data_IF_444510130301
#
_entry.id   IF_444510130301
#
_cell.length_a   1.000
_cell.length_b   1.000
_cell.length_c   1.000
_cell.angle_alpha   90.00
_cell.angle_beta   90.00
_cell.angle_gamma   90.00
#
_symmetry.space_group_name_H-M   'P 1'
#
loop_
_entity.id
_entity.type
_entity.pdbx_description
1 polymer ?
#
# COMPACT_ATOMS: atom_id res chain seq x y z
N UNK A 1 -2.86 3.24 15.67
CA UNK A 1 -1.67 3.69 15.87
C UNK A 1 -1.94 3.60 17.09
N UNK A 2 -0.66 2.58 17.93
CA UNK A 2 -0.42 2.52 19.11
C UNK A 2 0.13 3.08 19.88
N UNK A 3 0.36 3.28 21.19
CA UNK A 3 1.39 4.23 21.85
C UNK A 3 3.14 4.12 21.78
N UNK A 4 3.03 2.58 21.64
CA UNK A 4 4.70 1.79 21.24
C UNK A 4 4.96 2.35 19.63
N UNK A 5 3.99 2.36 18.52
CA UNK A 5 4.28 2.95 17.26
C UNK A 5 4.19 4.12 17.24
N UNK A 6 3.97 5.01 18.20
CA UNK A 6 3.80 6.56 18.03
C UNK A 6 5.75 6.82 18.34
N UNK A 7 5.73 5.79 19.59
CA UNK A 7 6.76 6.12 20.10
C UNK A 7 7.91 5.58 19.00
N UNK A 8 7.98 4.79 18.27
CA UNK A 8 9.27 4.12 17.64
C UNK A 8 8.52 5.39 16.20
N UNK A 9 7.89 6.46 15.51
CA UNK A 9 7.96 6.90 14.90
C UNK A 9 8.61 7.89 15.62
N UNK A 10 8.57 8.93 16.33
CA UNK A 10 8.91 9.58 17.26
C UNK A 10 10.58 9.72 17.38
N UNK A 11 10.81 9.11 18.10
CA UNK A 11 12.78 8.30 17.84
C UNK A 11 12.95 8.24 16.56
N UNK A 12 12.55 7.37 15.48
CA UNK A 12 12.83 7.88 14.33
C UNK A 12 12.96 9.03 13.64
N UNK A 13 11.98 10.02 13.79
CA UNK A 13 12.21 11.30 13.33
C UNK A 13 13.33 12.00 14.12
N UNK A 14 13.54 11.64 15.52
CA UNK A 14 14.64 12.76 16.00
C UNK A 14 16.00 11.89 15.76
N UNK A 15 16.15 11.01 15.69
CA UNK A 15 17.64 9.85 14.84
C UNK A 15 17.28 10.70 13.18
N UNK A 16 16.38 10.74 12.02
CA UNK A 16 16.98 10.65 10.89
C UNK A 16 16.72 12.34 10.45
N UNK A 17 15.83 13.12 11.30
CA UNK A 17 15.38 14.36 11.03
C UNK A 17 16.28 15.34 11.88
N UNK A 18 17.40 16.58 11.49
CA UNK A 18 18.43 17.06 11.82
C UNK A 18 18.71 18.27 11.03
N UNK A 19 17.65 18.93 11.13
CA UNK A 19 17.64 20.54 10.26
C UNK A 19 19.29 21.09 9.82
N UNK A 20 19.53 21.34 9.55
CA UNK A 20 20.89 22.40 9.12
C UNK A 20 19.90 23.74 9.27
N UNK A 21 20.67 24.58 10.77
CA UNK A 21 20.03 25.88 10.57
C UNK A 21 19.07 26.18 11.48
N UNK A 22 18.48 25.06 12.65
CA UNK A 22 17.75 25.51 13.17
C UNK A 22 18.43 25.58 14.94
N UNK A 23 18.55 27.20 14.93
CA UNK A 23 19.42 27.79 16.54
C UNK A 23 18.00 27.45 17.22
N UNK A 24 18.28 27.03 18.64
CA UNK A 24 17.74 26.93 19.73
C UNK A 24 17.01 28.23 20.89
N UNK A 25 16.26 28.58 20.95
CA UNK A 25 16.05 29.78 21.59
C UNK A 25 15.26 29.38 22.79
N UNK A 26 15.48 30.45 23.68
CA UNK A 26 14.31 29.84 25.22
C UNK A 26 13.00 30.31 24.70
N UNK A 27 12.36 29.03 25.52
CA UNK A 27 10.94 29.12 25.73
C UNK A 27 10.34 30.31 26.13
N UNK A 28 9.10 30.98 25.94
CA UNK A 28 8.66 32.39 26.42
C UNK A 28 7.44 31.89 27.35
N UNK A 29 7.51 31.85 28.47
CA UNK A 29 6.39 31.63 29.29
C UNK A 29 5.16 30.95 29.27
N UNK A 30 4.87 29.62 29.59
CA UNK A 30 3.81 29.33 30.81
C UNK A 30 4.23 27.85 31.29
N UNK A 31 4.07 28.14 32.45
CA UNK A 31 4.42 27.40 33.55
C UNK A 31 5.52 26.48 33.04
N UNK A 32 6.96 26.67 33.14
CA UNK A 32 8.28 25.46 32.92
C UNK A 32 7.76 24.15 33.95
N UNK A 33 7.55 23.40 33.43
CA UNK A 33 7.94 21.91 34.32
C UNK A 33 9.87 22.55 33.94
N UNK A 34 10.08 22.35 35.07
CA UNK A 34 11.77 23.15 35.14
C UNK A 34 12.97 21.66 34.29
N UNK A 35 13.06 21.84 32.93
CA UNK A 35 14.31 21.18 32.51
C UNK A 35 15.30 20.82 33.44
N UNK A 36 15.31 19.40 33.64
CA UNK A 36 16.51 19.21 34.63
C UNK A 36 17.58 19.14 33.25
N UNK A 37 18.95 19.12 33.86
CA UNK A 37 19.75 18.74 33.08
C UNK A 37 20.36 17.89 32.33
N UNK A 38 19.38 16.78 32.41
CA UNK A 38 19.26 15.14 31.86
C UNK A 38 18.14 15.54 30.38
N UNK A 39 17.83 16.31 29.63
CA UNK A 39 16.49 16.18 28.49
C UNK A 39 17.56 15.59 27.17
N UNK A 40 17.32 14.00 27.46
CA UNK A 40 17.76 13.29 26.42
C UNK A 40 16.57 12.89 25.87
N UNK A 41 15.20 13.39 25.96
CA UNK A 41 14.30 12.56 25.92
C UNK A 41 12.93 13.26 25.08
N UNK A 42 12.19 11.97 24.36
CA UNK A 42 11.09 12.44 23.90
C UNK A 42 9.90 12.78 24.72
N UNK A 43 9.35 13.88 24.96
CA UNK A 43 8.36 14.16 25.81
C UNK A 43 6.85 13.96 25.63
N UNK A 44 5.90 13.21 26.31
CA UNK A 44 4.60 13.20 25.74
C UNK A 44 3.94 13.64 26.42
N UNK A 45 3.12 14.28 25.79
CA UNK A 45 1.51 15.24 26.18
C UNK A 45 0.46 14.67 25.85
N UNK A 46 -0.75 14.08 26.57
CA UNK A 46 -2.10 13.96 26.30
C UNK A 46 -2.65 15.14 26.47
N UNK A 47 -3.26 15.68 25.64
CA UNK A 47 -4.58 16.66 25.65
C UNK A 47 -5.49 16.12 24.93
N UNK A 48 -6.86 16.29 25.71
CA UNK A 48 -7.99 16.18 25.35
C UNK A 48 -8.45 17.68 24.96
N UNK A 49 -8.85 17.86 23.94
CA UNK A 49 -8.98 19.08 23.38
C UNK A 49 -10.76 19.33 23.30
N UNK A 50 -11.49 18.40 23.24
CA UNK A 50 -13.28 18.38 23.62
C UNK A 50 -13.57 16.75 24.48
N UNK A 51 -14.84 16.73 24.26
CA UNK A 51 -15.21 15.34 25.23
C UNK A 51 -15.00 14.06 23.68
N UNK A 52 -14.72 14.51 22.32
CA UNK A 52 -14.55 13.33 21.69
C UNK A 52 -13.65 13.68 20.91
N UNK A 53 -12.40 13.92 21.06
CA UNK A 53 -11.24 14.80 19.91
C UNK A 53 -9.77 13.91 21.25
N UNK A 54 -8.99 13.27 20.83
CA UNK A 54 -7.99 12.24 21.44
C UNK A 54 -6.84 12.59 20.74
N UNK A 55 -6.04 13.75 21.51
CA UNK A 55 -4.67 14.23 20.97
C UNK A 55 -3.33 14.01 21.33
N UNK A 56 -2.80 13.32 21.09
CA UNK A 56 -1.18 12.53 21.17
C UNK A 56 -0.32 14.01 20.87
N UNK A 57 0.28 14.37 21.73
CA UNK A 57 1.48 15.30 21.03
C UNK A 57 3.13 14.87 21.35
N UNK A 58 3.67 14.72 20.84
CA UNK A 58 5.15 14.26 21.01
C UNK A 58 5.96 15.25 20.79
N UNK A 59 6.42 15.54 21.79
CA UNK A 59 7.90 17.19 21.19
C UNK A 59 8.51 16.37 21.14
N UNK A 60 9.29 16.71 20.00
CA UNK A 60 10.53 16.05 19.08
C UNK A 60 11.91 16.45 19.48
N UNK A 61 11.81 18.26 19.71
CA UNK A 61 12.62 18.98 20.66
C UNK A 61 12.26 19.99 20.85
N UNK A 62 13.06 20.98 21.12
CA UNK A 62 12.43 22.32 21.69
C UNK A 62 11.88 22.97 20.61
N UNK A 63 11.44 22.90 19.35
CA UNK A 63 11.08 23.92 18.16
C UNK A 63 10.29 22.95 17.47
N UNK A 64 9.91 21.38 17.31
CA UNK A 64 9.07 20.77 16.86
C UNK A 64 8.85 19.88 17.43
N UNK A 65 6.92 19.59 17.25
CA UNK A 65 6.09 18.98 17.44
C UNK A 65 5.36 18.01 16.49
N UNK A 66 5.34 17.03 17.05
CA UNK A 66 4.26 16.34 16.45
C UNK A 66 3.20 16.02 17.44
N UNK A 67 2.10 15.88 16.55
CA UNK A 67 0.59 16.24 16.99
C UNK A 67 -0.04 14.84 16.38
N UNK A 68 -0.51 13.81 16.94
CA UNK A 68 -1.44 12.99 16.64
C UNK A 68 -3.32 13.25 17.09
N UNK A 69 -3.75 13.51 16.36
CA UNK A 69 -4.98 14.11 16.61
C UNK A 69 -5.96 12.57 16.00
N UNK A 70 -6.93 12.67 16.70
CA UNK A 70 -8.14 11.53 16.33
C UNK A 70 -9.22 12.55 16.46
N UNK A 71 -10.03 12.82 15.55
CA UNK A 71 -11.15 13.26 14.68
C UNK A 71 -12.29 12.33 14.41
N UNK A 72 -13.21 12.92 14.60
CA UNK A 72 -14.44 12.19 13.94
C UNK A 72 -14.37 11.61 13.05
N UNK A 73 -13.96 12.42 11.63
CA UNK A 73 -13.69 11.60 10.67
C UNK A 73 -12.53 10.45 10.59
N UNK A 74 -11.56 10.17 11.50
CA UNK A 74 -10.45 9.57 11.54
C UNK A 74 -9.57 10.25 12.14
N UNK A 75 -8.16 9.28 12.29
CA UNK A 75 -7.00 9.78 12.74
C UNK A 75 -6.40 11.02 11.83
N UNK A 76 -5.84 12.11 11.85
CA UNK A 76 -5.21 13.09 11.33
C UNK A 76 -4.08 13.57 12.39
N UNK A 77 -2.83 13.85 11.41
CA UNK A 77 -1.17 13.51 11.79
C UNK A 77 -0.96 15.39 11.45
N UNK A 78 -0.79 16.05 12.37
CA UNK A 78 -0.06 17.53 12.01
C UNK A 78 1.67 17.26 12.90
N UNK A 79 2.16 17.89 12.34
CA UNK A 79 3.82 18.38 12.38
C UNK A 79 3.74 19.52 12.56
N UNK A 80 3.45 20.47 13.99
CA UNK A 80 3.91 21.66 13.80
C UNK A 80 5.51 22.10 14.34
N UNK A 81 6.01 22.94 13.59
CA UNK A 81 7.55 23.30 13.92
C UNK A 81 7.03 25.14 13.91
N UNK A 82 7.96 25.37 15.32
CA UNK A 82 7.78 26.62 15.91
C UNK A 82 8.89 27.01 15.11
N UNK A 83 8.86 28.46 14.52
CA UNK A 83 9.66 29.13 13.82
C UNK A 83 10.26 29.98 14.37
N UNK A 84 11.27 30.37 14.05
CA UNK A 84 11.77 32.33 14.68
C UNK A 84 10.73 33.07 13.83
N UNK A 85 10.13 33.80 15.41
CA UNK A 85 9.02 34.93 15.24
C UNK A 85 7.76 34.13 15.49
N UNK A 86 6.74 34.76 15.65
CA UNK A 86 5.34 34.00 16.19
C UNK A 86 4.69 33.23 15.03
N UNK A 87 5.27 32.72 14.24
CA UNK A 87 5.04 32.28 12.86
C UNK A 87 5.01 30.59 13.15
N UNK A 88 4.34 29.99 13.74
CA UNK A 88 3.91 28.54 13.77
C UNK A 88 3.88 28.31 12.28
N UNK A 89 4.67 27.16 11.78
CA UNK A 89 4.94 26.44 10.33
C UNK A 89 4.17 25.06 10.32
N UNK A 90 3.06 25.05 10.45
CA UNK A 90 1.97 23.99 9.98
C UNK A 90 2.53 22.94 9.08
N UNK A 91 3.05 21.41 9.08
CA UNK A 91 2.75 20.95 8.48
C UNK A 91 1.73 19.82 8.59
N UNK A 92 0.62 19.98 8.01
CA UNK A 92 -0.71 18.72 8.56
C UNK A 92 -0.46 17.63 6.91
N UNK A 93 -0.46 16.71 7.77
CA UNK A 93 -0.62 15.44 6.91
C UNK A 93 -1.82 14.60 6.76
N UNK A 94 -2.79 15.29 6.09
CA UNK A 94 -3.99 14.59 6.28
C UNK A 94 -4.05 12.97 5.28
N UNK A 95 -5.01 12.17 6.19
CA UNK A 95 -4.80 10.78 6.00
C UNK A 95 -6.42 10.60 5.27
N UNK A 96 -7.38 11.43 5.10
CA UNK A 96 -8.89 11.37 4.35
C UNK A 96 -9.25 11.87 3.29
N UNK A 97 -8.71 11.10 2.42
CA UNK A 97 -9.49 11.74 0.78
C UNK A 97 -9.75 12.98 0.89
N UNK A 98 -10.11 13.74 -1.06
CA UNK A 98 -10.09 15.03 -1.29
C UNK A 98 -10.71 16.14 -0.23
N UNK A 99 -9.87 17.04 0.78
CA UNK A 99 -10.31 18.07 0.88
C UNK A 99 -10.42 19.44 0.28
N UNK A 100 -11.09 19.38 -0.49
CA UNK A 100 -11.00 20.86 -1.10
C UNK A 100 -11.67 22.38 -0.46
N UNK A 101 -11.05 21.94 0.96
CA UNK A 101 -11.37 23.05 1.46
C UNK A 101 -9.67 23.99 2.22
N UNK A 102 -9.91 25.33 1.74
CA UNK A 102 -8.74 26.29 1.68
C UNK A 102 -8.37 26.37 3.23
N UNK A 103 -7.06 25.98 3.35
CA UNK A 103 -6.19 25.70 4.54
C UNK A 103 -6.56 27.11 5.76
N UNK A 104 -7.92 27.32 6.48
CA UNK A 104 -8.10 28.50 7.04
C UNK A 104 -6.75 29.29 7.74
N UNK A 105 -6.19 29.97 7.85
CA UNK A 105 -5.76 30.78 8.64
C UNK A 105 -4.48 30.65 9.11
N UNK A 106 -3.70 29.67 8.41
CA UNK A 106 -2.23 30.00 8.62
C UNK A 106 -1.17 31.14 8.18
N UNK A 107 -0.70 32.30 8.19
CA UNK A 107 -0.13 32.58 7.62
C UNK A 107 0.34 32.61 5.67
N UNK A 108 -0.19 33.29 4.71
CA UNK A 108 -0.02 33.03 3.52
C UNK A 108 1.62 33.23 2.95
N UNK A 109 2.68 33.00 4.04
CA UNK A 109 3.72 33.24 3.99
C UNK A 109 3.93 31.86 2.93
N UNK A 110 5.08 32.31 1.29
CA UNK A 110 5.46 31.41 0.45
C UNK A 110 6.13 30.12 0.73
N UNK A 111 6.94 30.87 2.11
CA UNK A 111 8.08 30.14 2.69
C UNK A 111 7.67 29.14 3.44
N UNK A 112 6.12 29.42 4.43
CA UNK A 112 5.79 27.86 5.00
C UNK A 112 5.17 26.59 3.95
N UNK A 113 4.63 27.15 2.69
CA UNK A 113 4.25 26.06 1.24
C UNK A 113 5.28 25.84 0.82
N UNK A 114 6.70 26.51 0.59
CA UNK A 114 7.72 25.55 -0.07
C UNK A 114 8.38 25.02 0.54
N UNK A 115 8.22 25.17 2.30
CA UNK A 115 8.59 24.39 3.25
C UNK A 115 7.72 22.99 3.49
N UNK A 116 6.54 22.80 3.43
CA UNK A 116 6.00 22.17 3.65
C UNK A 116 5.83 20.99 2.13
N UNK A 117 5.74 21.63 1.30
CA UNK A 117 6.22 20.85 -0.31
C UNK A 117 7.55 20.09 -0.05
N UNK A 118 8.39 20.79 0.35
CA UNK A 118 9.54 20.40 0.46
C UNK A 118 9.66 18.68 1.35
N UNK A 119 9.25 18.92 2.48
CA UNK A 119 9.36 18.01 3.70
C UNK A 119 8.25 16.98 3.30
N UNK A 120 7.40 17.57 2.61
CA UNK A 120 6.15 16.40 2.94
C UNK A 120 6.43 15.14 2.44
N UNK A 121 7.60 14.79 1.11
CA UNK A 121 7.92 13.48 1.11
C UNK A 121 8.51 12.27 1.90
N UNK A 122 9.12 13.30 2.42
CA UNK A 122 10.31 12.87 3.63
C UNK A 122 9.30 12.45 4.72
N UNK A 123 8.31 12.95 5.22
CA UNK A 123 7.42 12.96 6.11
C UNK A 123 6.15 11.83 5.78
N UNK A 124 5.62 11.59 5.11
CA UNK A 124 4.89 10.66 4.29
C UNK A 124 6.12 9.12 4.75
N UNK A 125 6.86 8.85 4.01
CA UNK A 125 7.65 7.97 4.09
C UNK A 125 8.20 7.30 5.74
N UNK A 126 8.58 8.75 6.10
CA UNK A 126 8.56 7.85 7.86
C UNK A 126 7.13 7.71 7.99
N UNK A 127 6.21 7.85 8.28
CA UNK A 127 4.93 7.45 8.95
C UNK A 127 4.48 6.30 8.72
N UNK A 128 4.73 6.35 6.67
CA UNK A 128 4.51 4.41 6.45
C UNK A 128 5.23 3.63 6.68
N UNK A 129 6.25 3.97 7.29
CA UNK A 129 7.40 3.25 7.72
C UNK A 129 6.98 3.04 8.98
N UNK A 130 6.32 3.23 9.96
CA UNK A 130 6.45 3.34 11.41
C UNK A 130 5.18 2.47 11.03
N UNK A 131 4.62 2.15 10.51
CA UNK A 131 3.22 1.22 10.26
C UNK A 131 2.05 2.14 10.10
N UNK A 132 2.08 3.55 10.06
CA UNK A 132 0.99 4.10 9.87
C UNK A 132 -0.11 3.78 8.77
N UNK A 133 -1.00 3.93 8.87
CA UNK A 133 -1.72 3.57 7.78
C UNK A 133 -2.16 4.86 6.47
N UNK A 134 -1.10 5.25 6.00
CA UNK A 134 -0.92 6.59 5.18
C UNK A 134 -1.69 5.97 3.42
N UNK A 135 -2.29 6.39 3.03
CA UNK A 135 -2.16 6.50 1.26
C UNK A 135 -1.15 6.88 0.76
N UNK A 136 -0.63 5.68 0.37
CA UNK A 136 0.97 5.69 -0.41
C UNK A 136 0.59 5.01 -2.03
N UNK A 137 1.13 5.64 -2.75
CA UNK A 137 0.89 4.77 -4.20
C UNK A 137 1.65 3.83 -4.39
N UNK A 138 1.91 2.99 -4.92
CA UNK A 138 2.75 1.53 -4.89
C UNK A 138 4.62 1.86 -5.27
N UNK A 139 4.44 3.25 -6.06
CA UNK A 139 5.47 3.89 -6.69
C UNK A 139 6.20 4.65 -5.48
N UNK A 140 5.40 5.20 -4.60
CA UNK A 140 5.82 5.74 -3.60
C UNK A 140 6.44 4.81 -2.75
N UNK A 141 5.62 3.74 -2.14
CA UNK A 141 6.55 2.75 -1.03
C UNK A 141 7.58 1.79 -1.82
N UNK A 142 7.30 1.48 -3.26
CA UNK A 142 9.04 1.19 -3.33
C UNK A 142 9.86 1.62 -3.18
N UNK A 143 9.74 2.77 -3.80
CA UNK A 143 10.97 4.36 -3.83
C UNK A 143 11.30 4.21 -2.61
N UNK A 144 10.55 3.90 -1.18
CA UNK A 144 10.70 4.10 0.02
C UNK A 144 11.40 2.59 0.58
N UNK A 145 11.05 1.44 0.02
CA UNK A 145 11.77 0.51 0.51
C UNK A 145 13.21 0.53 -0.25
N UNK A 146 13.35 0.95 -1.51
CA UNK A 146 14.90 0.69 -2.29
C UNK A 146 15.42 1.60 -1.01
N UNK A 147 15.61 2.67 -0.06
CA UNK A 147 16.28 3.40 0.54
C UNK A 147 16.92 2.92 1.72
N UNK A 148 16.27 1.53 1.80
CA UNK A 148 16.10 0.75 3.23
C UNK A 148 17.13 -0.65 3.01
N UNK A 149 17.82 -1.01 3.97
CA UNK A 149 18.64 -1.74 3.98
C UNK A 149 17.92 -3.33 4.31
N UNK A 150 18.39 -4.89 3.72
CA UNK A 150 17.59 -5.87 4.18
C UNK A 150 17.46 -6.00 5.87
N UNK A 151 18.02 -5.98 6.51
CA UNK A 151 18.49 -5.45 7.93
C UNK A 151 16.92 -4.54 8.45
N UNK A 152 16.80 -3.83 7.46
CA UNK A 152 15.66 -2.72 7.99
C UNK A 152 14.49 -3.08 7.39
N UNK A 153 14.79 -3.89 6.66
CA UNK A 153 13.23 -4.20 6.10
C UNK A 153 12.71 -5.53 6.85
N UNK A 154 13.51 -6.20 7.35
CA UNK A 154 13.06 -7.43 8.70
C UNK A 154 13.01 -6.99 9.70
N UNK A 155 13.49 -5.91 10.43
CA UNK A 155 13.56 -5.55 11.50
C UNK A 155 11.73 -5.30 11.74
N UNK A 156 11.84 -4.53 10.52
CA UNK A 156 10.88 -3.76 10.80
C UNK A 156 8.89 -4.33 10.35
N UNK A 157 9.59 -5.73 10.03
CA UNK A 157 8.92 -6.54 9.81
C UNK A 157 7.64 -5.69 8.48
N UNK A 158 8.33 -5.47 7.69
CA UNK A 158 7.37 -4.76 6.47
C UNK A 158 7.01 -5.91 5.14
N UNK A 159 6.30 -6.86 6.18
CA UNK A 159 5.62 -7.55 5.00
C UNK A 159 4.39 -7.34 4.24
N UNK A 160 4.55 -5.88 3.72
CA UNK A 160 3.51 -4.72 3.25
C UNK A 160 3.65 -4.91 1.65
N UNK A 161 4.27 -5.55 0.69
CA UNK A 161 3.87 -5.38 -0.38
C UNK A 161 3.54 -6.69 -1.44
N UNK A 162 4.98 -7.72 -0.79
CA UNK A 162 5.00 -9.07 -1.74
C UNK A 162 3.91 -9.84 -1.12
N UNK A 163 3.36 -9.72 0.29
CA UNK A 163 2.56 -10.85 0.75
C UNK A 163 1.34 -11.18 -0.18
N UNK A 164 0.20 -9.80 -0.46
CA UNK A 164 -0.89 -9.77 -1.28
C UNK A 164 -0.69 -10.65 -2.97
N UNK A 165 0.83 -9.49 -3.54
CA UNK A 165 1.31 -10.19 -4.67
C UNK A 165 1.62 -11.52 -5.09
N UNK A 166 2.64 -12.22 -3.56
CA UNK A 166 3.07 -13.79 -4.11
C UNK A 166 1.54 -14.38 -3.76
N UNK A 167 0.54 -14.47 -2.91
CA UNK A 167 -0.54 -14.66 -2.68
C UNK A 167 -1.26 -15.00 -4.21
N UNK A 168 -1.48 -13.80 -4.34
CA UNK A 168 -2.34 -13.53 -5.97
C UNK A 168 -1.31 -14.83 -6.57
N UNK A 169 -0.28 -14.81 -6.65
CA UNK A 169 0.46 -15.70 -7.63
C UNK A 169 0.72 -16.96 -7.46
N UNK A 170 0.55 -17.37 -6.17
CA UNK A 170 0.35 -18.54 -5.67
C UNK A 170 -1.53 -19.12 -6.15
N UNK A 171 -2.03 -18.17 -5.92
CA UNK A 171 -3.54 -18.47 -6.15
C UNK A 171 -3.65 -19.11 -8.06
N UNK A 172 -2.89 -17.97 -8.48
CA UNK A 172 -3.32 -18.27 -10.21
C UNK A 172 -2.24 -19.52 -10.61
N UNK A 173 -0.88 -19.76 -9.77
CA UNK A 173 -0.59 -21.06 -10.33
C UNK A 173 -0.83 -22.35 -9.84
N UNK A 174 -1.53 -22.30 -8.57
CA UNK A 174 -2.04 -23.05 -8.45
C UNK A 174 -3.64 -23.51 -9.13
N UNK A 175 -4.70 -22.64 -9.56
CA UNK A 175 -5.46 -22.24 -10.53
C UNK A 175 -4.94 -23.08 -11.87
N UNK A 176 -3.84 -22.93 -11.96
CA UNK A 176 -3.63 -23.24 -13.35
C UNK A 176 -2.46 -24.80 -13.36
N UNK A 177 -3.05 -25.57 -12.06
CA UNK A 177 -1.90 -26.59 -11.88
C UNK A 177 0.14 -26.51 -11.83
N UNK A 178 0.13 -25.18 -11.78
CA UNK A 178 1.57 -24.91 -11.79
C UNK A 178 2.35 -25.41 -10.92
N UNK A 179 3.13 -26.51 -10.55
CA UNK A 179 4.05 -27.48 -9.42
C UNK A 179 5.41 -26.06 -9.21
N UNK A 180 5.75 -25.01 -10.27
CA UNK A 180 6.41 -24.02 -10.27
C UNK A 180 6.76 -23.03 -11.05
N UNK A 181 6.70 -21.70 -10.29
CA UNK A 181 6.87 -20.64 -11.33
C UNK A 181 7.52 -19.51 -10.87
N UNK A 182 8.31 -18.36 -11.99
CA UNK A 182 9.45 -17.89 -11.65
C UNK A 182 8.72 -16.67 -11.59
N UNK A 183 9.21 -15.22 -11.26
CA UNK A 183 9.11 -14.06 -11.88
C UNK A 183 10.35 -13.61 -12.98
N UNK A 184 9.57 -13.00 -14.23
CA UNK A 184 10.05 -13.03 -15.30
C UNK A 184 10.50 -11.42 -15.40
N UNK A 185 10.23 -10.65 -15.07
CA UNK A 185 10.26 -9.26 -15.69
C UNK A 185 8.93 -8.53 -14.32
N UNK A 186 9.55 -7.66 -13.79
CA UNK A 186 9.09 -6.47 -12.94
C UNK A 186 9.69 -5.16 -13.53
N UNK A 187 7.78 -4.53 -13.81
CA UNK A 187 8.28 -2.97 -13.86
C UNK A 187 7.57 -2.77 -12.86
N UNK A 188 7.20 -1.14 -12.96
CA UNK A 188 6.96 -0.25 -11.73
C UNK A 188 5.33 -0.34 -11.76
N UNK A 189 4.65 -1.48 -13.11
CA UNK A 189 3.07 -1.17 -12.82
C UNK A 189 2.82 -2.50 -12.51
N UNK A 190 3.65 -3.46 -13.41
CA UNK A 190 3.38 -4.84 -13.25
C UNK A 190 4.45 -5.69 -12.61
N UNK A 191 4.21 -6.86 -12.33
CA UNK A 191 5.11 -8.23 -12.05
C UNK A 191 4.53 -9.22 -13.09
N UNK A 192 5.37 -9.67 -13.49
CA UNK A 192 5.25 -10.73 -14.71
C UNK A 192 5.59 -12.09 -14.33
N UNK A 193 4.61 -13.07 -14.21
CA UNK A 193 5.27 -14.76 -13.76
C UNK A 193 4.88 -15.08 -14.73
N UNK A 194 5.64 -16.53 -14.56
CA UNK A 194 5.51 -17.29 -15.69
C UNK A 194 5.79 -18.97 -14.95
N UNK A 195 5.29 -19.90 -15.52
CA UNK A 195 5.11 -21.22 -14.93
C UNK A 195 5.09 -22.15 -16.59
N UNK A 196 5.29 -23.39 -15.96
CA UNK A 196 5.16 -24.49 -16.92
C UNK A 196 3.88 -25.68 -16.47
N UNK A 197 3.08 -25.96 -17.57
CA UNK A 197 2.30 -26.99 -17.36
C UNK A 197 2.43 -28.07 -18.05
N UNK A 198 3.13 -29.03 -18.29
CA UNK A 198 3.96 -30.06 -19.03
C UNK A 198 4.84 -29.46 -19.95
N UNK A 199 4.37 -29.23 -21.35
CA UNK A 199 5.08 -28.66 -22.39
C UNK A 199 4.36 -27.03 -22.79
N UNK A 200 3.13 -26.80 -21.94
CA UNK A 200 3.26 -25.26 -22.72
C UNK A 200 3.10 -24.50 -20.75
N UNK A 201 3.81 -23.28 -21.49
CA UNK A 201 3.96 -21.68 -20.64
C UNK A 201 2.68 -21.15 -20.43
N UNK A 202 2.44 -21.18 -19.39
CA UNK A 202 1.52 -20.27 -18.58
C UNK A 202 2.08 -18.83 -18.02
N UNK A 203 1.81 -18.13 -18.31
CA UNK A 203 2.27 -16.59 -17.62
C UNK A 203 1.27 -15.75 -17.15
N UNK A 204 1.21 -14.80 -16.33
CA UNK A 204 0.51 -13.93 -15.68
C UNK A 204 1.01 -12.37 -14.96
N UNK A 205 0.22 -11.28 -15.67
CA UNK A 205 0.83 -9.78 -15.83
C UNK A 205 -0.17 -9.77 -13.85
N UNK A 206 0.84 -9.33 -12.77
CA UNK A 206 -0.39 -8.54 -11.49
C UNK A 206 0.05 -7.47 -11.92
N UNK A 207 -1.54 -6.31 -11.63
CA UNK A 207 -1.01 -5.15 -11.57
C UNK A 207 -0.79 -4.83 -10.04
N UNK A 208 0.51 -3.97 -9.88
CA UNK A 208 1.74 -4.23 -8.63
C UNK A 208 0.57 -2.76 -7.59
N UNK A 209 -0.21 -1.77 -8.01
CA UNK A 209 -1.50 -0.88 -7.47
C UNK A 209 -2.56 -1.56 -6.78
N UNK A 210 -2.96 -2.54 -7.51
CA UNK A 210 -4.62 -3.22 -7.11
C UNK A 210 -4.01 -4.58 -6.92
N UNK A 211 -3.26 -5.40 -6.70
CA UNK A 211 -2.64 -6.42 -6.55
C UNK A 211 -3.63 -7.55 -6.89
N UNK A 212 -4.02 -7.20 -7.91
CA UNK A 212 -4.66 -8.13 -9.55
C UNK A 212 -4.32 -8.15 -10.59
N UNK A 213 -4.65 -9.47 -11.00
CA UNK A 213 -4.03 -10.15 -12.37
C UNK A 213 -4.90 -9.22 -13.36
N UNK A 214 -3.93 -8.75 -14.49
CA UNK A 214 -4.81 -7.78 -15.50
C UNK A 214 -4.39 -8.77 -16.98
N UNK A 215 -3.39 -9.61 -16.88
CA UNK A 215 -3.58 -10.11 -18.20
C UNK A 215 -2.96 -12.16 -17.52
N UNK A 216 -3.66 -13.15 -18.27
CA UNK A 216 -3.44 -14.21 -18.12
C UNK A 216 -3.16 -15.12 -19.96
N UNK A 217 -1.85 -15.66 -19.74
CA UNK A 217 -1.82 -16.26 -21.30
C UNK A 217 -1.70 -17.91 -20.78
N UNK A 218 -1.52 -18.58 -22.02
CA UNK A 218 -0.90 -20.01 -22.14
C UNK A 218 -0.39 -20.06 -23.80
N UNK A 219 0.60 -20.66 -23.73
CA UNK A 219 1.27 -20.83 -25.02
C UNK A 219 2.92 -19.78 -24.84
N UNK A 220 3.51 -19.65 -26.09
CA UNK A 220 4.60 -18.96 -26.45
C UNK A 220 4.40 -17.99 -27.06
N UNK A 221 4.70 -16.36 -27.75
CA UNK A 221 4.64 -15.93 -28.67
C UNK A 221 4.50 -16.03 -29.66
N UNK A 222 5.68 -16.50 -29.53
CA UNK A 222 6.60 -17.33 -31.37
C UNK A 222 5.45 -18.47 -32.04
N UNK A 223 4.94 -19.26 -30.72
CA UNK A 223 4.01 -19.98 -31.39
C UNK A 223 2.49 -19.92 -31.61
N UNK A 224 2.25 -18.73 -30.96
CA UNK A 224 0.76 -18.43 -30.62
C UNK A 224 0.80 -18.65 -29.11
N UNK A 225 -0.73 -17.67 -28.75
CA UNK A 225 -0.78 -17.80 -27.20
C UNK A 225 -2.48 -17.53 -27.01
N UNK A 226 -3.10 -17.67 -26.39
CA UNK A 226 -4.53 -18.01 -25.82
C UNK A 226 -4.55 -16.69 -24.84
N UNK A 227 -4.77 -15.61 -24.59
CA UNK A 227 -4.74 -14.64 -23.60
C UNK A 227 -5.74 -13.64 -23.51
N UNK A 228 -5.82 -13.93 -21.85
CA UNK A 228 -6.95 -12.80 -21.79
C UNK A 228 -6.72 -11.56 -21.02
N UNK A 229 -6.73 -10.46 -21.44
CA UNK A 229 -6.57 -9.64 -20.89
C UNK A 229 -7.29 -8.44 -20.50
N UNK A 230 -7.64 -7.47 -19.67
CA UNK A 230 -8.17 -6.19 -19.54
C UNK A 230 -7.96 -4.68 -20.61
N UNK A 231 -8.84 -4.51 -21.71
CA UNK A 231 -8.73 -3.14 -21.99
C UNK A 231 -10.09 -2.16 -21.36
N UNK A 232 -9.46 -0.80 -21.39
CA UNK A 232 -10.07 0.45 -21.35
C UNK A 232 -10.67 0.62 -22.18
N UNK A 233 -12.21 1.03 -21.87
CA UNK A 233 -12.88 1.43 -23.40
C UNK A 233 -13.55 2.87 -22.27
N UNK A 234 -14.31 3.71 -22.90
CA UNK A 234 -15.11 5.19 -22.68
C UNK A 234 -16.44 4.32 -21.83
N UNK A 235 -16.59 3.19 -21.47
CA UNK A 235 -17.82 2.82 -21.03
C UNK A 235 -17.32 2.20 -19.66
N UNK A 236 -16.38 1.58 -19.80
CA UNK A 236 -15.43 0.81 -18.60
C UNK A 236 -14.49 0.26 -18.86
N UNK A 237 -13.94 -0.71 -18.15
CA UNK A 237 -12.65 -2.04 -18.10
C UNK A 237 -13.79 -3.24 -18.64
N UNK A 238 -12.87 -3.72 -19.85
CA UNK A 238 -13.58 -5.04 -20.52
C UNK A 238 -12.65 -5.97 -20.16
N UNK A 239 -13.11 -7.14 -20.46
CA UNK A 239 -12.35 -8.26 -20.43
C UNK A 239 -12.32 -8.88 -21.82
N UNK A 240 -11.16 -9.31 -22.25
CA UNK A 240 -10.86 -9.81 -23.37
C UNK A 240 -10.50 -10.78 -23.66
N UNK A 241 -10.08 -12.07 -24.61
CA UNK A 241 -10.03 -13.26 -25.16
C UNK A 241 -9.52 -12.88 -26.38
N UNK A 242 -8.18 -12.83 -26.78
CA UNK A 242 -7.10 -13.64 -27.72
C UNK A 242 -7.66 -15.59 -28.20
N UNK A 243 -8.28 -16.08 -29.19
CA UNK A 243 -8.09 -16.94 -29.09
C UNK A 243 -6.78 -17.84 -29.68
N UNK A 244 -6.62 -18.79 -29.33
CA UNK A 244 -5.74 -19.68 -29.76
C UNK A 244 -6.88 -21.62 -29.43
N UNK A 245 -7.04 -21.85 -30.05
CA UNK A 245 -8.12 -23.37 -29.59
C UNK A 245 -7.27 -24.15 -28.79
N UNK A 246 -5.90 -24.08 -29.39
CA UNK A 246 -5.10 -25.25 -28.34
C UNK A 246 -5.19 -25.32 -27.27
N UNK A 247 -5.33 -23.80 -26.67
CA UNK A 247 -5.17 -23.51 -25.45
C UNK A 247 -6.42 -22.90 -24.59
N UNK A 248 -7.42 -23.63 -25.42
CA UNK A 248 -8.62 -23.41 -24.97
C UNK A 248 -8.57 -24.56 -23.44
N UNK A 249 -8.77 -25.37 -23.93
CA UNK A 249 -9.30 -26.30 -22.54
C UNK A 249 -8.18 -25.73 -21.33
N UNK A 250 -7.48 -25.59 -21.35
CA UNK A 250 -6.14 -24.95 -20.34
C UNK A 250 -6.71 -23.67 -19.45
N UNK A 251 -7.06 -22.89 -20.65
CA UNK A 251 -7.45 -21.51 -20.03
C UNK A 251 -9.40 -21.81 -19.47
N UNK A 252 -9.96 -22.47 -19.73
CA UNK A 252 -11.27 -22.91 -19.00
C UNK A 252 -10.92 -22.92 -17.89
N UNK A 253 -10.32 -24.14 -17.63
CA UNK A 253 -10.09 -24.67 -16.35
C UNK A 253 -9.57 -23.66 -15.28
N UNK A 254 -8.83 -23.25 -15.65
CA UNK A 254 -7.66 -22.06 -15.22
C UNK A 254 -9.04 -20.76 -14.65
N UNK A 255 -9.23 -20.53 -15.60
CA UNK A 255 -9.80 -19.31 -15.21
C UNK A 255 -11.32 -19.68 -14.14
N UNK A 256 -11.68 -20.91 -14.22
CA UNK A 256 -13.14 -21.50 -13.96
C UNK A 256 -12.33 -21.58 -12.03
N UNK A 257 -11.33 -22.02 -11.56
CA UNK A 257 -10.75 -22.08 -10.60
C UNK A 257 -9.82 -20.99 -9.82
N UNK A 258 -10.40 -20.04 -10.40
CA UNK A 258 -10.32 -18.56 -10.73
C UNK A 258 -11.39 -17.83 -10.00
N UNK A 259 -12.35 -18.61 -9.81
CA UNK A 259 -13.52 -18.15 -9.88
C UNK A 259 -14.07 -17.05 -10.47
N UNK A 260 -13.07 -16.84 -12.08
CA UNK A 260 -13.90 -15.77 -13.08
C UNK A 260 -15.05 -15.81 -13.47
N UNK A 261 -15.91 -14.94 -13.90
CA UNK A 261 -17.33 -14.61 -13.72
C UNK A 261 -17.96 -14.25 -15.00
N UNK A 262 -17.12 -13.54 -16.07
CA UNK A 262 -16.75 -13.06 -17.59
C UNK A 262 -17.76 -13.91 -17.87
N UNK A 263 -19.58 -14.13 -18.17
CA UNK A 263 -19.90 -15.02 -19.80
C UNK A 263 -19.84 -14.75 -20.83
N UNK A 264 -18.70 -13.62 -20.96
CA UNK A 264 -18.47 -12.86 -22.00
C UNK A 264 -17.44 -13.83 -22.85
N UNK A 265 -16.25 -14.20 -21.83
CA UNK A 265 -15.13 -14.91 -22.22
C UNK A 265 -15.30 -16.42 -21.96
N UNK A 266 -16.03 -16.75 -21.31
CA UNK A 266 -16.68 -18.15 -21.00
C UNK A 266 -17.11 -18.53 -22.78
N UNK A 267 -18.16 -18.23 -22.99
CA UNK A 267 -18.91 -18.09 -24.25
C UNK A 267 -18.34 -18.22 -25.22
N UNK A 268 -16.81 -18.19 -25.25
CA UNK A 268 -15.63 -18.22 -26.10
C UNK A 268 -15.30 -19.70 -26.23
N UNK A 269 -14.80 -20.38 -24.81
CA UNK A 269 -14.44 -21.34 -24.03
C UNK A 269 -14.85 -22.83 -24.13
N UNK A 270 -14.57 -23.69 -24.23
CA UNK A 270 -15.09 -25.13 -24.22
C UNK A 270 -15.71 -25.08 -22.82
N UNK A 271 -17.14 -25.33 -23.13
CA UNK A 271 -18.03 -25.16 -22.15
C UNK A 271 -17.51 -26.70 -21.17
N UNK A 272 -17.57 -26.67 -19.82
CA UNK A 272 -17.14 -27.43 -18.35
C UNK A 272 -18.35 -28.47 -17.75
N UNK A 273 -18.71 -29.29 -18.08
CA UNK A 273 -19.61 -30.26 -17.29
C UNK A 273 -19.91 -30.02 -15.60
N UNK A 274 -20.78 -30.39 -15.17
CA UNK A 274 -21.24 -30.01 -14.13
C UNK A 274 -20.32 -30.86 -13.25
N UNK A 275 -19.95 -32.07 -13.80
CA UNK A 275 -18.64 -33.14 -13.45
C UNK A 275 -17.30 -32.53 -13.43
N UNK A 276 -16.75 -31.77 -14.63
CA UNK A 276 -15.43 -31.36 -14.34
C UNK A 276 -15.50 -29.89 -13.69
N UNK A 277 -16.60 -29.23 -13.57
CA UNK A 277 -17.07 -28.17 -12.23
C UNK A 277 -16.79 -28.32 -10.94
N UNK A 278 -16.84 -29.77 -10.06
CA UNK A 278 -17.02 -30.18 -9.25
C UNK A 278 -15.35 -30.46 -8.72
N UNK A 279 -15.13 -31.51 -10.02
CA UNK A 279 -13.44 -31.81 -10.03
C UNK A 279 -12.53 -30.39 -9.74
N UNK A 280 -12.82 -29.93 -10.67
CA UNK A 280 -11.65 -28.53 -10.28
C UNK A 280 -11.90 -27.92 -9.09
N UNK A 281 -12.94 -27.85 -8.66
CA UNK A 281 -13.35 -27.35 -7.32
C UNK A 281 -12.28 -27.73 -6.20
N UNK A 282 -12.77 -29.31 -6.13
CA UNK A 282 -12.00 -30.39 -5.39
C UNK A 282 -10.27 -30.07 -5.26
N UNK A 283 -9.88 -29.76 -6.77
CA UNK A 283 -8.57 -29.80 -7.28
C UNK A 283 -7.63 -28.79 -6.43
N UNK A 284 -8.47 -27.03 -6.09
CA UNK A 284 -7.95 -26.38 -5.70
C UNK A 284 -7.82 -26.85 -4.03
N UNK A 285 -6.68 -25.73 -3.58
CA UNK A 285 -6.65 -25.71 -2.44
C UNK A 285 -7.54 -25.07 -1.51
N UNK A 286 -8.14 -25.11 -0.52
CA UNK A 286 -9.03 -24.50 0.22
C UNK A 286 -8.72 -22.56 0.45
N UNK A 287 -7.50 -22.69 0.90
CA UNK A 287 -7.34 -20.79 1.02
C UNK A 287 -6.98 -20.49 -0.25
N UNK A 288 -6.90 -20.65 -1.26
CA UNK A 288 -7.28 -20.69 -2.55
C UNK A 288 -8.72 -20.15 -2.97
N UNK A 289 -9.84 -20.73 -2.13
CA UNK A 289 -11.26 -20.61 -3.03
C UNK A 289 -11.70 -19.65 -3.16
N UNK A 290 -12.40 -19.08 -4.61
CA UNK A 290 -13.12 -18.05 -4.84
C UNK A 290 -13.91 -17.75 -3.39
N UNK A 291 -14.52 -16.87 -3.35
CA UNK A 291 -15.47 -16.41 -2.45
C UNK A 291 -16.94 -16.80 -2.56
N UNK A 292 -17.45 -17.36 -3.76
CA UNK A 292 -18.51 -17.40 -4.59
C UNK A 292 -18.54 -18.77 -3.69
N UNK A 293 -17.45 -19.97 -3.99
CA UNK A 293 -17.69 -21.19 -3.73
C UNK A 293 -17.56 -21.48 -1.76
N UNK A 294 -17.12 -20.41 -1.28
CA UNK A 294 -17.20 -20.25 0.30
C UNK A 294 -18.91 -19.98 0.73
N UNK A 295 -19.50 -19.71 -0.13
CA UNK A 295 -20.73 -19.07 0.16
C UNK A 295 -22.01 -19.98 -0.07
N UNK A 296 -21.19 -21.39 -0.98
CA UNK A 296 -22.25 -22.22 -1.42
C UNK A 296 -22.85 -23.00 -0.17
N UNK A 297 -21.34 -23.35 -0.06
CA UNK A 297 -21.27 -24.16 1.50
C UNK A 297 -22.02 -23.76 2.82
N UNK A 298 -23.26 -22.61 2.46
CA UNK A 298 -23.39 -22.25 3.89
C UNK A 298 -25.63 -22.84 3.73
#
# INVERSE_FOLDING_TARGET
MTEQEAEALARRWVRIWKPDGLRSFPTRGDNPLKPSEDFQGVFWDFEFKDRNSICLRARIDSDALLIVKQSVYGPYYEFSLVGEGDAEGMIECDMGGEWAGDVGYLDQNADCRDFANKWRPFFRHNCWLSGCPIEATVREKANWIQSLSQEEIEVWKLEILSEPIDREARRIAAAFELETFELNEEDDEQMIYVGNLDTVRVGWNIDARTNTFVVIWAGNVEDGECLIHTEWYPEGKEWRLSPMPEFHSIMARGLYRLGFEDESVFSQLPALSAHEKLELRLSMPREFWPKIWLNEER
#
